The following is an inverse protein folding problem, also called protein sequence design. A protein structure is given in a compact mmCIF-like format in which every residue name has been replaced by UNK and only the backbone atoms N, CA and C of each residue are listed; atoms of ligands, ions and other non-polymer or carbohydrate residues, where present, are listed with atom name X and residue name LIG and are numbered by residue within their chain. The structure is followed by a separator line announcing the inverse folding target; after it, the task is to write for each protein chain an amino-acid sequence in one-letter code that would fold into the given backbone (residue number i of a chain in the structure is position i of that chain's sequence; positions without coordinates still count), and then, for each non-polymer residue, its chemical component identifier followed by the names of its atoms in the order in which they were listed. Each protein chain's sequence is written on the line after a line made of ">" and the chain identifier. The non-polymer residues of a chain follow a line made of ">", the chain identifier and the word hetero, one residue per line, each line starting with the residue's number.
data_IF_831423127045
#
_entry.id   IF_831423127045
#
_cell.length_a   1.000
_cell.length_b   1.000
_cell.length_c   1.000
_cell.angle_alpha   90.00
_cell.angle_beta   90.00
_cell.angle_gamma   90.00
#
_symmetry.space_group_name_H-M   'P 1'
#
loop_
_entity.id
_entity.type
_entity.pdbx_description
1 polymer ?
#
# COMPACT_ATOMS: atom_id res chain seq x y z
N UNK A 1 -45.08 -16.91 46.71
CA UNK A 1 -45.58 -16.22 45.44
C UNK A 1 -45.01 -14.82 45.10
N UNK A 2 -43.68 -14.46 44.58
CA UNK A 2 -43.55 -13.40 43.64
C UNK A 2 -41.89 -13.86 42.74
N UNK A 3 -43.04 -13.68 41.22
CA UNK A 3 -41.69 -14.16 40.06
C UNK A 3 -41.49 -12.92 39.87
N UNK A 4 -40.37 -12.28 39.94
CA UNK A 4 -39.73 -11.13 39.07
C UNK A 4 -38.76 -11.71 38.30
N UNK A 5 -38.99 -11.29 36.60
CA UNK A 5 -37.95 -12.23 35.75
C UNK A 5 -36.70 -11.23 36.00
N UNK A 6 -35.64 -12.25 36.31
CA UNK A 6 -34.06 -11.75 36.56
C UNK A 6 -33.76 -11.87 34.82
N UNK A 7 -33.75 -10.28 34.36
CA UNK A 7 -32.79 -10.01 32.90
C UNK A 7 -31.42 -10.60 33.30
N UNK A 8 -31.11 -11.13 33.17
CA UNK A 8 -29.93 -11.95 32.49
C UNK A 8 -29.56 -10.96 31.60
N UNK A 9 -28.04 -10.21 31.95
CA UNK A 9 -27.23 -9.53 31.26
C UNK A 9 -27.04 -10.08 29.89
N UNK A 10 -27.60 -9.36 28.87
CA UNK A 10 -27.29 -9.99 27.22
C UNK A 10 -25.79 -9.80 26.77
N UNK A 11 -24.92 -10.68 26.93
CA UNK A 11 -24.11 -10.59 26.46
C UNK A 11 -24.14 -10.20 24.78
N UNK A 12 -23.98 -8.93 24.63
CA UNK A 12 -23.91 -8.79 23.22
C UNK A 12 -22.65 -9.34 22.75
N UNK A 13 -22.79 -10.14 22.28
CA UNK A 13 -21.10 -11.21 21.67
C UNK A 13 -20.81 -9.72 19.98
N UNK A 14 -20.14 -8.32 20.71
CA UNK A 14 -19.71 -7.44 19.79
C UNK A 14 -18.04 -7.66 19.99
N UNK A 15 -17.62 -8.67 19.64
CA UNK A 15 -16.68 -8.69 19.08
C UNK A 15 -15.99 -10.82 18.79
N UNK A 16 -15.82 -10.62 17.45
CA UNK A 16 -15.24 -11.73 16.89
C UNK A 16 -15.23 -12.10 15.32
N UNK A 17 -14.78 -10.28 14.94
CA UNK A 17 -14.19 -10.26 13.90
C UNK A 17 -13.03 -9.17 13.60
N UNK A 18 -12.09 -9.11 15.18
CA UNK A 18 -10.95 -8.98 15.32
C UNK A 18 -10.45 -9.79 14.40
N UNK A 19 -10.31 -9.26 12.78
CA UNK A 19 -9.23 -9.65 12.15
C UNK A 19 -7.77 -9.37 12.41
N UNK A 20 -7.14 -10.74 12.63
CA UNK A 20 -5.31 -10.61 13.27
C UNK A 20 -5.04 -9.06 12.85
N UNK A 21 -4.99 -7.95 13.05
CA UNK A 21 -4.29 -7.09 12.43
C UNK A 21 -2.72 -7.11 12.71
N UNK A 22 -2.55 -8.06 13.59
CA UNK A 22 -0.39 -8.46 13.39
C UNK A 22 -0.37 -8.95 11.85
N UNK A 23 -0.86 -9.62 11.06
CA UNK A 23 -0.36 -9.70 10.00
C UNK A 23 -0.46 -8.13 9.02
N UNK A 24 -1.44 -7.46 8.91
CA UNK A 24 -1.61 -5.96 8.34
C UNK A 24 -0.29 -5.46 8.61
N UNK A 25 0.23 -5.18 10.09
CA UNK A 25 1.35 -4.52 10.64
C UNK A 25 2.62 -5.06 10.71
N UNK A 26 2.84 -6.28 10.22
CA UNK A 26 3.88 -7.22 9.88
C UNK A 26 4.68 -6.73 8.59
N UNK A 27 5.66 -6.14 9.05
CA UNK A 27 6.98 -5.54 7.73
C UNK A 27 7.04 -6.41 7.06
N UNK A 28 6.98 -6.33 5.78
CA UNK A 28 7.41 -7.07 4.50
C UNK A 28 7.66 -5.88 3.51
N UNK A 29 8.03 -6.43 2.17
CA UNK A 29 8.97 -5.87 1.57
C UNK A 29 8.08 -6.61 -0.04
N UNK A 30 8.25 -5.71 -0.79
CA UNK A 30 7.52 -6.15 -2.41
C UNK A 30 8.69 -5.74 -3.44
N UNK A 31 9.02 -6.10 -4.53
CA UNK A 31 9.83 -5.48 -5.69
C UNK A 31 8.69 -5.40 -6.68
N UNK A 32 8.67 -4.13 -6.97
CA UNK A 32 8.08 -3.74 -8.05
C UNK A 32 9.25 -3.13 -9.45
N UNK A 33 8.19 -3.42 -10.52
CA UNK A 33 8.75 -2.63 -11.89
C UNK A 33 8.06 -1.82 -11.85
N UNK A 34 7.97 -0.33 -12.60
CA UNK A 34 6.76 0.74 -12.81
C UNK A 34 7.24 1.61 -13.97
N UNK A 35 6.36 2.03 -14.71
CA UNK A 35 6.79 2.77 -16.03
C UNK A 35 5.75 3.87 -15.82
N UNK A 36 6.73 5.28 -15.36
CA UNK A 36 6.15 6.30 -15.64
C UNK A 36 5.86 6.66 -16.38
N UNK A 37 3.90 7.33 -16.85
CA UNK A 37 4.28 7.83 -18.31
C UNK A 37 4.73 9.02 -18.34
N UNK A 38 5.28 9.42 -19.69
CA UNK A 38 5.24 11.02 -19.65
C UNK A 38 4.63 12.29 -18.95
N UNK A 39 3.48 12.11 -19.07
CA UNK A 39 2.18 13.13 -19.13
C UNK A 39 2.63 13.27 -17.47
N UNK A 40 3.31 12.65 -16.66
CA UNK A 40 3.32 12.74 -15.11
C UNK A 40 5.05 12.82 -14.89
N UNK A 41 5.54 13.41 -15.93
CA UNK A 41 7.43 14.06 -15.43
C UNK A 41 7.35 14.98 -14.36
N UNK A 42 6.35 16.02 -14.64
CA UNK A 42 6.60 17.01 -13.49
C UNK A 42 5.57 16.86 -12.16
N UNK A 43 5.11 15.86 -12.08
CA UNK A 43 4.63 14.99 -11.05
C UNK A 43 5.71 14.21 -10.07
N UNK A 44 5.64 14.65 -9.18
CA UNK A 44 6.76 14.26 -7.92
C UNK A 44 6.76 12.56 -7.60
N UNK A 45 5.98 11.91 -8.60
CA UNK A 45 4.81 10.32 -8.20
C UNK A 45 6.23 9.62 -7.10
N UNK A 46 6.95 9.10 -7.47
CA UNK A 46 8.45 8.60 -6.65
C UNK A 46 8.23 9.37 -5.52
N UNK A 47 8.31 10.70 -4.83
CA UNK A 47 8.78 11.76 -3.68
C UNK A 47 7.04 11.74 -2.30
N UNK A 48 6.30 11.51 -4.18
CA UNK A 48 4.65 11.10 -3.11
C UNK A 48 4.56 9.51 -2.55
N UNK A 49 5.34 8.77 -2.97
CA UNK A 49 5.31 7.36 -2.95
C UNK A 49 5.74 7.26 -1.24
N UNK A 50 6.97 8.08 -1.95
CA UNK A 50 8.06 8.32 -0.34
C UNK A 50 7.59 8.98 0.87
N UNK A 51 6.74 10.19 0.38
CA UNK A 51 5.51 10.48 1.95
C UNK A 51 4.66 9.21 3.04
N UNK A 52 4.48 8.39 2.33
CA UNK A 52 3.59 7.06 3.06
C UNK A 52 3.81 7.02 3.92
N UNK A 53 2.96 6.93 5.15
CA UNK A 53 3.24 6.89 6.73
C UNK A 53 4.11 5.36 6.70
N UNK A 54 5.36 5.03 7.16
CA UNK A 54 5.57 3.83 7.59
C UNK A 54 6.18 3.06 6.36
N UNK A 55 6.25 3.66 4.89
CA UNK A 55 6.63 2.90 3.52
C UNK A 55 8.25 3.89 4.19
N UNK A 56 8.98 2.59 3.26
CA UNK A 56 10.31 2.91 2.80
C UNK A 56 10.56 2.89 0.90
N UNK A 57 10.65 3.87 0.18
CA UNK A 57 11.13 3.05 -0.87
C UNK A 57 12.27 3.63 -1.42
N UNK A 58 12.78 2.17 -1.57
CA UNK A 58 13.90 2.19 -2.18
C UNK A 58 14.71 1.82 -3.64
N UNK A 59 15.49 2.07 -4.34
CA UNK A 59 14.85 2.76 -5.63
C UNK A 59 16.51 1.48 -6.39
N UNK A 60 16.21 0.76 -7.16
CA UNK A 60 17.35 -0.16 -7.55
C UNK A 60 17.84 0.21 -8.58
N UNK A 61 17.37 0.71 -9.46
CA UNK A 61 17.60 1.24 -10.89
C UNK A 61 16.43 1.98 -11.58
N UNK A 62 16.88 2.92 -12.23
CA UNK A 62 15.95 3.97 -13.41
C UNK A 62 16.74 4.25 -14.28
N UNK A 63 15.65 4.73 -15.26
CA UNK A 63 15.68 5.13 -16.79
C UNK A 63 15.13 5.98 -17.28
N UNK A 64 15.32 7.45 -16.89
CA UNK A 64 14.70 8.40 -17.49
C UNK A 64 15.61 8.91 -18.78
N UNK A 65 14.52 9.71 -20.00
CA UNK A 65 15.09 10.22 -20.57
C UNK A 65 15.67 12.14 -20.28
N UNK A 66 16.74 12.08 -20.92
CA UNK A 66 17.16 13.95 -20.66
C UNK A 66 16.43 14.59 -20.75
N UNK A 67 15.34 14.58 -21.88
CA UNK A 67 14.57 15.31 -22.37
C UNK A 67 12.97 15.48 -22.25
N UNK A 68 13.08 14.63 -21.16
CA UNK A 68 11.60 14.49 -20.51
C UNK A 68 10.30 14.05 -21.57
N UNK A 69 10.73 13.81 -22.69
CA UNK A 69 9.92 13.11 -23.70
C UNK A 69 9.59 11.88 -23.20
N UNK A 70 10.04 10.96 -23.11
CA UNK A 70 9.33 9.38 -22.64
C UNK A 70 9.04 8.97 -21.51
N UNK A 71 8.63 8.07 -21.45
CA UNK A 71 8.35 7.19 -20.13
C UNK A 71 9.47 7.34 -19.19
N UNK A 72 9.06 7.29 -17.31
CA UNK A 72 10.63 6.71 -16.65
C UNK A 72 10.14 5.78 -16.18
N UNK A 73 11.14 4.30 -15.99
CA UNK A 73 11.79 3.43 -16.02
C UNK A 73 11.48 2.97 -14.16
N UNK A 74 11.03 2.87 -13.24
CA UNK A 74 12.10 2.22 -12.47
C UNK A 74 11.79 1.15 -12.00
N UNK A 75 12.96 0.57 -10.90
CA UNK A 75 12.79 -0.62 -10.15
C UNK A 75 13.02 -0.48 -9.01
N UNK A 76 12.05 -0.70 -7.91
CA UNK A 76 11.54 0.00 -6.48
C UNK A 76 11.29 -1.58 -5.68
N UNK A 77 11.57 -1.40 -4.16
CA UNK A 77 11.34 -2.13 -3.59
C UNK A 77 10.41 -0.87 -2.45
N UNK A 78 9.56 -1.38 -2.21
CA UNK A 78 8.50 -1.11 -1.07
C UNK A 78 8.59 -1.73 0.15
N UNK A 79 9.03 -1.68 0.91
CA UNK A 79 9.37 -1.75 2.39
C UNK A 79 8.42 -1.28 3.69
N UNK A 80 7.44 -1.83 4.02
CA UNK A 80 6.05 -1.23 5.00
C UNK A 80 5.27 -2.31 5.91
N UNK A 81 4.30 -1.80 6.04
CA UNK A 81 3.37 -2.95 6.41
C UNK A 81 2.40 -3.17 5.41
N UNK A 82 1.99 -4.32 5.35
CA UNK A 82 1.16 -5.01 4.43
C UNK A 82 0.00 -3.82 3.89
N UNK A 83 -0.48 -2.79 4.80
CA UNK A 83 -1.64 -1.81 4.45
C UNK A 83 -0.75 -0.72 3.58
N UNK A 84 0.42 -0.42 4.05
CA UNK A 84 0.96 0.88 3.27
C UNK A 84 1.62 0.39 2.37
N UNK A 85 2.16 -0.72 1.36
CA UNK A 85 2.18 -1.02 0.61
C UNK A 85 1.12 -1.20 -0.53
N UNK A 86 0.03 -1.57 0.14
CA UNK A 86 -1.19 -1.81 -0.87
C UNK A 86 -1.55 0.04 -1.34
N UNK A 87 -1.53 0.55 0.04
CA UNK A 87 -2.58 2.15 -0.41
C UNK A 87 -0.91 2.77 -1.78
N UNK A 88 0.12 2.47 -1.09
CA UNK A 88 1.40 2.67 -2.46
C UNK A 88 0.73 2.22 -3.91
N UNK A 89 0.24 0.77 -4.24
CA UNK A 89 0.02 0.47 -5.40
C UNK A 89 -1.31 1.02 -5.75
N UNK A 90 -1.84 1.23 -4.90
CA UNK A 90 -3.30 1.77 -5.75
C UNK A 90 -3.36 3.30 -6.03
N UNK A 91 -2.44 4.02 -5.08
CA UNK A 91 -2.20 5.01 -5.28
C UNK A 91 -1.20 5.22 -7.14
N UNK A 92 -0.86 4.23 -7.29
CA UNK A 92 -0.25 3.94 -8.84
C UNK A 92 -1.25 3.65 -9.58
N UNK A 93 -1.86 2.32 -9.23
CA UNK A 93 -3.07 1.97 -10.36
C UNK A 93 -4.21 3.39 -10.60
N UNK A 94 -4.29 4.53 -9.60
CA UNK A 94 -5.41 5.73 -9.74
C UNK A 94 -4.59 6.66 -10.72
N UNK A 95 -3.41 6.48 -10.61
CA UNK A 95 -2.70 7.27 -12.21
C UNK A 95 -2.35 6.37 -13.02
N UNK A 96 -3.03 5.24 -13.47
CA UNK A 96 -2.56 4.10 -14.84
C UNK A 96 -1.29 3.66 -14.96
N UNK A 97 -0.40 4.10 -13.88
CA UNK A 97 1.08 3.72 -14.03
C UNK A 97 0.86 2.10 -14.04
N UNK A 98 1.55 1.94 -14.87
CA UNK A 98 1.43 0.17 -15.26
C UNK A 98 2.80 -0.11 -14.02
N UNK A 99 2.34 -1.19 -13.27
CA UNK A 99 3.42 -2.24 -12.00
C UNK A 99 3.55 -3.49 -12.60
N UNK A 100 4.57 -4.06 -12.89
CA UNK A 100 5.04 -5.67 -12.81
C UNK A 100 5.81 -5.50 -11.76
N UNK A 101 5.32 -6.70 -11.25
CA UNK A 101 5.48 -7.81 -10.25
C UNK A 101 7.00 -8.76 -10.43
N UNK A 102 8.14 -8.82 -9.77
CA UNK A 102 8.93 -9.84 -9.95
C UNK A 102 8.00 -11.16 -9.99
N UNK A 103 8.21 -12.75 -10.85
CA UNK A 103 7.98 -13.44 -10.68
C UNK A 103 8.69 -14.35 -9.92
N UNK A 104 8.17 -14.25 -8.32
CA UNK A 104 9.17 -15.20 -7.47
C UNK A 104 9.56 -16.81 -8.07
#
# INVERSE_FOLDING_TARGET
>A
MDNQPQWQTINHPQSDLHLDQSGLDRPTARRIKIRIPKQYINEPIIARLGSFPGLKVNIFSALLAANNNQDGWFDLQLQGNSQGIENALSYLADLDVEVWYDSA
#
